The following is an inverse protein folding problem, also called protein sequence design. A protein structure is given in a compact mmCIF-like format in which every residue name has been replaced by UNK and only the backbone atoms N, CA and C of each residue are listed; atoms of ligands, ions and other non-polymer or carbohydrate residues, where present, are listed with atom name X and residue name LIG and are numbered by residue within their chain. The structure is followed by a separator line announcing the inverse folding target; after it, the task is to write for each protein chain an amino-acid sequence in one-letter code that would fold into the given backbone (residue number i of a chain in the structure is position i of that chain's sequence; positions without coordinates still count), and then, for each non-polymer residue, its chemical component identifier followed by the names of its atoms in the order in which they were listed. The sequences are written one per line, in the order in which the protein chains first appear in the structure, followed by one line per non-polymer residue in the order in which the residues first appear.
data_IF_426785106908
#
_entry.id   IF_426785106908
#
_cell.length_a   1.000
_cell.length_b   1.000
_cell.length_c   1.000
_cell.angle_alpha   90.00
_cell.angle_beta   90.00
_cell.angle_gamma   90.00
#
_symmetry.space_group_name_H-M   'P 1'
#
loop_
_entity.id
_entity.type
_entity.pdbx_description
1 polymer ?
#
# COMPACT_ATOMS: atom_id res chain seq x y z
N UNK A 1 16.62 -41.20 57.50
CA UNK A 1 16.66 -39.86 57.68
C UNK A 1 15.89 -39.33 56.55
N UNK A 2 15.44 -38.29 57.31
CA UNK A 2 14.01 -37.59 57.06
C UNK A 2 14.18 -36.36 55.64
N UNK A 3 13.19 -36.31 54.88
CA UNK A 3 12.93 -35.39 53.72
C UNK A 3 12.64 -33.70 54.09
N UNK A 4 13.46 -33.05 53.71
CA UNK A 4 13.48 -31.47 53.51
C UNK A 4 11.93 -31.09 52.81
N UNK A 5 11.54 -30.41 53.70
CA UNK A 5 10.18 -29.68 52.95
C UNK A 5 10.75 -28.59 51.50
N UNK A 6 9.28 -28.75 51.12
CA UNK A 6 9.20 -27.42 49.91
C UNK A 6 8.54 -26.26 51.12
N UNK A 7 9.01 -25.05 50.62
CA UNK A 7 8.71 -23.86 51.15
C UNK A 7 6.82 -23.37 50.05
N UNK A 8 6.07 -22.88 51.19
CA UNK A 8 4.51 -23.11 50.73
C UNK A 8 4.61 -21.69 50.17
N UNK A 9 3.91 -21.07 49.14
CA UNK A 9 4.23 -19.92 48.38
C UNK A 9 2.49 -19.45 48.49
N UNK A 10 2.35 -18.58 49.51
CA UNK A 10 1.74 -17.23 49.71
C UNK A 10 0.70 -16.66 48.01
N UNK A 11 -0.53 -17.77 48.26
CA UNK A 11 -1.72 -17.45 47.18
C UNK A 11 -2.28 -16.14 47.86
N UNK A 12 -1.93 -14.50 47.42
CA UNK A 12 -2.68 -13.72 48.13
C UNK A 12 -4.18 -13.41 47.69
N UNK A 13 -5.24 -13.70 48.54
CA UNK A 13 -6.35 -14.06 48.24
C UNK A 13 -7.02 -12.41 47.21
N UNK A 14 -7.93 -13.29 46.22
CA UNK A 14 -9.12 -12.46 45.39
C UNK A 14 -9.08 -10.87 46.31
N UNK A 15 -9.09 -9.91 45.42
CA UNK A 15 -9.59 -8.65 45.85
C UNK A 15 -11.14 -8.90 45.74
N UNK A 16 -11.98 -8.53 46.92
CA UNK A 16 -13.67 -8.67 46.79
C UNK A 16 -14.18 -7.48 45.75
N UNK A 17 -14.61 -7.79 44.63
CA UNK A 17 -15.72 -7.00 44.15
C UNK A 17 -16.78 -6.55 44.89
N UNK A 18 -16.62 -5.40 45.14
CA UNK A 18 -18.12 -4.66 45.67
C UNK A 18 -18.45 -4.08 44.68
N UNK A 19 -20.18 -4.31 45.05
CA UNK A 19 -21.13 -3.88 43.95
C UNK A 19 -21.50 -2.68 44.67
N UNK A 20 -21.48 -1.90 43.66
CA UNK A 20 -21.76 0.04 43.97
C UNK A 20 -23.31 -0.47 43.33
N UNK A 21 -24.54 -0.51 44.35
CA UNK A 21 -25.68 -0.25 43.77
C UNK A 21 -25.73 1.26 43.00
N UNK A 22 -26.70 0.71 41.43
CA UNK A 22 -26.77 2.16 41.12
C UNK A 22 -28.19 2.46 41.78
N UNK A 23 -27.90 3.93 42.19
CA UNK A 23 -28.78 5.01 42.29
C UNK A 23 -30.34 4.87 41.42
N UNK A 24 -30.93 4.13 41.31
CA UNK A 24 -32.19 4.44 40.89
C UNK A 24 -32.94 6.03 40.65
N UNK A 25 -32.79 7.03 40.09
CA UNK A 25 -33.03 8.57 40.65
C UNK A 25 -32.74 9.69 39.25
N UNK A 26 -33.16 9.29 38.36
CA UNK A 26 -33.53 10.36 36.85
C UNK A 26 -34.76 10.08 36.44
N UNK A 27 -35.42 11.33 36.97
CA UNK A 27 -36.40 12.15 36.59
C UNK A 27 -36.26 12.55 35.27
N UNK A 28 -37.24 12.30 34.24
CA UNK A 28 -37.09 12.15 32.81
C UNK A 28 -37.06 14.24 32.92
N UNK A 29 -35.94 14.60 32.26
CA UNK A 29 -35.67 15.80 31.86
C UNK A 29 -36.90 15.71 30.90
N UNK A 30 -38.18 17.19 31.12
CA UNK A 30 -38.85 17.45 30.28
C UNK A 30 -37.64 18.49 29.10
N UNK A 31 -37.75 17.87 28.12
CA UNK A 31 -36.91 19.29 27.21
C UNK A 31 -37.61 19.86 27.23
N UNK A 32 -36.88 21.56 27.02
CA UNK A 32 -37.60 22.67 26.29
C UNK A 32 -38.76 22.48 25.04
N UNK A 33 -39.52 23.29 24.90
CA UNK A 33 -40.60 22.70 23.65
C UNK A 33 -39.25 23.69 22.55
N UNK A 34 -39.39 22.77 21.26
CA UNK A 34 -38.29 23.46 20.10
C UNK A 34 -38.90 24.34 19.88
N UNK A 35 -37.91 25.19 19.77
CA UNK A 35 -38.41 26.89 19.03
C UNK A 35 -38.07 26.61 17.46
N UNK A 36 -39.81 26.82 17.13
CA UNK A 36 -39.95 26.78 15.70
C UNK A 36 -39.56 27.50 15.03
N UNK A 37 -38.11 27.76 14.28
CA UNK A 37 -37.75 28.68 13.34
C UNK A 37 -38.83 29.10 12.66
N UNK A 38 -39.33 29.66 12.58
CA UNK A 38 -40.07 30.33 10.81
C UNK A 38 -38.73 30.43 9.86
N UNK A 39 -38.57 29.28 9.34
CA UNK A 39 -37.37 29.28 8.18
C UNK A 39 -37.99 30.61 7.48
N UNK A 40 -37.81 31.90 7.05
CA UNK A 40 -38.39 32.33 6.14
C UNK A 40 -37.92 31.96 3.91
N UNK A 41 -38.93 31.87 3.93
CA UNK A 41 -38.85 30.92 2.22
C UNK A 41 -38.10 31.65 1.61
N UNK A 42 -37.53 32.64 1.89
CA UNK A 42 -36.38 33.55 1.55
C UNK A 42 -34.76 32.51 1.57
N UNK A 43 -34.59 31.81 2.71
CA UNK A 43 -33.21 31.61 3.11
C UNK A 43 -33.49 29.71 2.03
N UNK A 44 -34.32 29.58 1.20
CA UNK A 44 -34.66 27.88 1.04
C UNK A 44 -34.34 28.03 -0.72
N UNK A 45 -34.00 29.81 -1.32
CA UNK A 45 -34.05 30.20 -2.30
C UNK A 45 -32.75 30.30 -2.63
N UNK A 46 -31.89 30.79 -1.94
CA UNK A 46 -30.05 30.98 -1.47
C UNK A 46 -29.35 29.97 -1.18
N UNK A 47 -30.35 28.76 -0.66
CA UNK A 47 -29.77 27.65 -0.61
C UNK A 47 -29.69 26.39 -1.64
N UNK A 48 -30.59 26.69 -2.67
CA UNK A 48 -30.76 26.12 -3.91
C UNK A 48 -29.84 26.45 -5.28
N UNK A 49 -29.08 27.76 -4.85
CA UNK A 49 -28.36 28.48 -5.53
C UNK A 49 -27.47 27.98 -6.11
N UNK A 50 -26.40 27.79 -4.16
CA UNK A 50 -25.42 27.13 -4.27
C UNK A 50 -25.28 25.92 -4.32
N UNK A 51 -25.72 24.89 -5.18
CA UNK A 51 -25.89 23.65 -5.35
C UNK A 51 -25.30 22.93 -6.31
N UNK A 52 -25.29 24.13 -7.62
CA UNK A 52 -25.14 24.38 -9.20
C UNK A 52 -23.83 24.38 -9.71
N UNK A 53 -22.11 24.29 -9.02
CA UNK A 53 -21.49 24.68 -9.11
C UNK A 53 -20.24 23.90 -8.73
N UNK A 54 -20.72 22.26 -8.09
CA UNK A 54 -19.63 21.56 -8.17
C UNK A 54 -19.01 21.04 -9.83
N UNK A 55 -17.53 21.47 -9.48
CA UNK A 55 -16.93 20.87 -10.70
C UNK A 55 -17.31 19.53 -11.01
N UNK A 56 -17.54 18.94 -12.18
CA UNK A 56 -18.04 17.53 -12.52
C UNK A 56 -16.74 16.78 -11.89
N UNK A 57 -17.05 16.12 -10.96
CA UNK A 57 -15.92 14.75 -10.70
C UNK A 57 -15.64 14.18 -11.60
N UNK A 58 -14.47 14.08 -12.42
CA UNK A 58 -14.49 13.13 -13.71
C UNK A 58 -15.14 11.53 -12.88
N UNK A 59 -16.00 11.17 -13.27
CA UNK A 59 -16.50 9.77 -13.43
C UNK A 59 -15.25 8.53 -13.43
N UNK A 60 -15.56 8.28 -12.36
CA UNK A 60 -14.16 6.94 -11.63
C UNK A 60 -14.52 6.12 -11.90
N UNK A 61 -14.35 4.93 -12.91
CA UNK A 61 -15.23 3.88 -12.76
C UNK A 61 -13.72 2.61 -11.80
N UNK A 62 -14.30 1.36 -11.59
CA UNK A 62 -13.81 0.56 -10.58
C UNK A 62 -13.93 -0.39 -11.61
N UNK A 63 -12.87 -1.59 -11.54
CA UNK A 63 -13.40 -2.67 -11.83
C UNK A 63 -12.34 -3.64 -10.83
N UNK A 64 -13.05 -5.22 -10.58
CA UNK A 64 -12.66 -6.10 -9.51
C UNK A 64 -12.83 -7.58 -10.06
N UNK A 65 -11.70 -7.99 -9.83
CA UNK A 65 -11.73 -9.37 -9.86
C UNK A 65 -11.10 -10.21 -8.70
N UNK A 66 -11.57 -11.50 -8.67
CA UNK A 66 -11.37 -11.93 -7.42
C UNK A 66 -11.12 -13.95 -7.93
N UNK A 67 -9.76 -14.46 -7.37
CA UNK A 67 -9.06 -15.62 -7.95
C UNK A 67 -8.99 -16.28 -6.71
N UNK A 68 -8.50 -17.37 -6.97
CA UNK A 68 -8.24 -18.40 -5.34
C UNK A 68 -7.17 -17.81 -4.92
N UNK A 69 -6.36 -17.07 -5.50
CA UNK A 69 -4.89 -16.38 -5.03
C UNK A 69 -5.49 -15.20 -4.38
N UNK A 70 -6.11 -14.54 -4.54
CA UNK A 70 -6.52 -13.21 -3.41
C UNK A 70 -7.45 -12.27 -5.45
N UNK A 71 -7.65 -11.22 -4.22
CA UNK A 71 -8.91 -9.98 -5.29
C UNK A 71 -7.53 -9.03 -6.04
N UNK A 72 -7.89 -8.66 -6.67
CA UNK A 72 -7.34 -7.52 -7.78
C UNK A 72 -8.47 -5.91 -7.79
N UNK A 73 -8.42 -5.12 -7.70
CA UNK A 73 -9.08 -3.83 -7.46
C UNK A 73 -8.23 -3.07 -8.17
N UNK A 74 -9.17 -2.26 -9.36
CA UNK A 74 -8.20 -0.95 -9.76
C UNK A 74 -8.98 0.26 -10.07
N UNK A 75 -9.03 1.37 -9.37
CA UNK A 75 -10.10 2.59 -9.68
C UNK A 75 -9.09 3.56 -10.74
N UNK A 76 -9.69 3.92 -11.65
CA UNK A 76 -9.30 4.64 -12.49
C UNK A 76 -10.36 5.74 -13.08
N UNK A 77 -9.64 6.92 -13.44
CA UNK A 77 -10.35 8.16 -14.10
C UNK A 77 -10.49 7.56 -15.51
N UNK A 78 -12.58 7.64 -16.06
CA UNK A 78 -12.57 7.34 -17.48
C UNK A 78 -12.46 8.15 -18.69
N UNK A 79 -11.90 8.86 -19.22
CA UNK A 79 -11.55 10.23 -20.17
C UNK A 79 -12.14 9.50 -21.42
N UNK A 80 -12.96 10.41 -21.80
CA UNK A 80 -13.29 10.07 -23.41
C UNK A 80 -12.09 10.31 -24.28
N UNK A 81 -11.78 9.36 -25.51
CA UNK A 81 -11.34 9.57 -26.24
C UNK A 81 -11.10 10.98 -26.88
N UNK A 82 -10.34 11.36 -27.52
CA UNK A 82 -9.98 12.71 -28.32
C UNK A 82 -8.72 12.15 -29.46
N UNK A 83 -9.27 12.69 -30.88
CA UNK A 83 -8.28 12.48 -31.60
C UNK A 83 -6.60 13.22 -31.80
N UNK A 84 -6.67 14.22 -30.75
CA UNK A 84 -5.06 14.50 -30.04
C UNK A 84 -4.46 13.81 -29.27
N UNK A 85 -5.01 12.73 -28.62
CA UNK A 85 -4.11 11.44 -27.85
C UNK A 85 -3.39 10.22 -29.00
N UNK A 86 -3.82 10.60 -29.88
CA UNK A 86 -2.89 10.01 -30.68
C UNK A 86 -1.27 10.10 -30.77
N UNK A 87 -1.94 11.73 -31.35
CA UNK A 87 -0.76 12.28 -31.64
C UNK A 87 0.30 12.45 -30.26
N UNK A 88 -0.25 12.35 -29.24
CA UNK A 88 0.46 12.34 -27.48
C UNK A 88 0.75 11.11 -27.50
N UNK A 89 0.40 10.06 -27.25
CA UNK A 89 0.92 8.85 -27.08
C UNK A 89 2.44 8.25 -28.12
N UNK A 90 2.40 9.19 -29.60
CA UNK A 90 3.31 9.21 -29.83
C UNK A 90 4.70 9.96 -29.81
N UNK A 91 4.44 11.19 -29.32
CA UNK A 91 5.01 11.85 -28.86
C UNK A 91 5.93 11.68 -27.47
N UNK A 92 5.10 10.58 -26.50
CA UNK A 92 5.17 10.59 -25.03
C UNK A 92 6.34 8.87 -24.85
N UNK A 93 7.02 8.55 -24.16
CA UNK A 93 7.87 7.45 -23.53
C UNK A 93 6.16 7.06 -22.55
N UNK A 94 5.61 7.55 -21.90
CA UNK A 94 4.97 7.50 -20.88
C UNK A 94 3.43 7.75 -20.85
N UNK A 95 2.46 6.74 -20.93
CA UNK A 95 1.04 7.80 -20.76
C UNK A 95 0.47 6.98 -19.43
N UNK A 96 0.00 7.95 -19.27
CA UNK A 96 -1.17 8.05 -17.40
C UNK A 96 -2.55 7.12 -18.10
N UNK A 97 -2.47 6.37 -17.36
CA UNK A 97 -3.68 5.47 -17.33
C UNK A 97 -4.75 6.65 -16.10
N UNK A 98 -6.15 6.84 -16.99
CA UNK A 98 -6.49 7.49 -16.32
C UNK A 98 -6.78 9.41 -16.49
N UNK A 99 -7.72 9.95 -15.73
CA UNK A 99 -8.03 11.17 -16.00
C UNK A 99 -7.81 11.73 -14.40
N UNK A 100 -7.25 13.27 -14.08
CA UNK A 100 -6.87 13.59 -12.93
C UNK A 100 -5.93 13.25 -11.93
N UNK A 101 -6.31 11.85 -11.43
CA UNK A 101 -5.50 11.46 -10.31
C UNK A 101 -4.85 9.68 -11.18
N UNK A 102 -3.88 9.47 -10.25
CA UNK A 102 -3.39 8.37 -10.84
C UNK A 102 -4.37 7.11 -10.64
N UNK A 103 -4.07 6.20 -11.74
CA UNK A 103 -4.84 4.99 -12.01
C UNK A 103 -4.11 3.89 -10.39
N UNK A 104 -5.04 3.53 -9.33
CA UNK A 104 -5.04 2.97 -8.18
C UNK A 104 -4.89 1.39 -8.95
N UNK A 105 -4.53 0.64 -8.30
CA UNK A 105 -4.04 -0.78 -8.22
C UNK A 105 -4.04 -1.22 -7.00
N UNK A 106 -5.03 -2.07 -5.91
CA UNK A 106 -4.90 -2.89 -5.13
C UNK A 106 -4.94 -4.15 -4.76
N UNK A 107 -3.85 -4.75 -4.38
CA UNK A 107 -3.86 -6.61 -4.65
C UNK A 107 -3.52 -6.91 -3.30
N UNK A 108 -4.56 -7.85 -3.21
CA UNK A 108 -4.49 -9.01 -1.98
C UNK A 108 -3.05 -10.29 -2.29
N UNK A 109 -3.17 -10.61 -3.47
CA UNK A 109 -1.86 -11.68 -3.86
C UNK A 109 -0.59 -10.99 -4.22
N UNK A 110 0.26 -11.84 -4.57
CA UNK A 110 1.13 -11.75 -5.17
C UNK A 110 1.16 -11.45 -6.62
N UNK A 111 1.81 -10.61 -7.36
CA UNK A 111 2.12 -10.53 -8.97
C UNK A 111 3.35 -10.71 -9.62
N UNK A 112 3.42 -11.91 -9.88
CA UNK A 112 4.61 -11.96 -10.96
C UNK A 112 4.89 -11.27 -11.83
N UNK A 113 5.96 -10.17 -12.46
CA UNK A 113 6.04 -9.23 -13.46
C UNK A 113 7.26 -9.61 -14.43
N UNK A 114 7.54 -9.12 -15.29
CA UNK A 114 8.73 -9.17 -16.26
C UNK A 114 9.80 -8.70 -15.22
N UNK A 115 9.97 -8.00 -14.61
CA UNK A 115 10.95 -7.19 -13.97
C UNK A 115 10.74 -7.95 -12.21
N UNK A 116 10.14 -9.26 -11.88
CA UNK A 116 10.48 -9.87 -10.87
C UNK A 116 8.95 -9.67 -10.20
N UNK A 117 8.68 -10.61 -8.79
CA UNK A 117 7.23 -10.83 -7.88
C UNK A 117 6.91 -9.21 -7.58
N UNK A 118 6.37 -8.89 -7.19
CA UNK A 118 5.60 -7.48 -6.17
C UNK A 118 4.58 -8.11 -4.80
N UNK A 119 4.73 -8.35 -3.94
CA UNK A 119 3.96 -8.68 -3.06
C UNK A 119 2.68 -7.67 -3.43
N UNK A 120 1.80 -8.19 -1.96
CA UNK A 120 0.19 -7.74 -1.82
C UNK A 120 0.43 -6.46 -1.49
N UNK A 121 -0.25 -5.53 -1.76
CA UNK A 121 0.06 -3.55 -1.48
C UNK A 121 -1.03 -2.86 -2.46
N UNK A 122 -0.72 -1.57 -2.07
CA UNK A 122 -1.76 -0.55 -2.75
C UNK A 122 0.01 -0.09 -3.81
N UNK A 123 -0.85 0.11 -4.81
CA UNK A 123 0.14 0.49 -6.12
C UNK A 123 -0.84 1.26 -7.03
N UNK A 124 0.15 2.42 -8.19
CA UNK A 124 -0.50 2.99 -9.33
C UNK A 124 -0.15 2.50 -10.24
N UNK A 125 -1.13 2.74 -11.61
CA UNK A 125 -0.61 2.32 -13.09
C UNK A 125 -0.47 3.13 -13.89
N UNK A 126 0.58 3.05 -14.99
CA UNK A 126 0.93 3.93 -16.46
C UNK A 126 1.29 2.70 -17.06
N UNK A 127 1.08 3.09 -18.73
CA UNK A 127 1.56 2.69 -19.62
C UNK A 127 3.13 3.05 -19.54
N UNK A 128 4.36 2.34 -20.05
CA UNK A 128 5.97 2.71 -20.77
C UNK A 128 6.00 2.12 -22.10
N UNK A 129 6.72 2.62 -22.98
CA UNK A 129 7.40 2.70 -23.68
C UNK A 129 8.66 1.69 -23.67
N UNK A 130 8.62 0.98 -24.76
CA UNK A 130 9.97 0.70 -24.56
C UNK A 130 10.58 0.71 -26.08
N UNK A 131 12.32 0.67 -25.96
CA UNK A 131 12.57 1.09 -26.73
C UNK A 131 12.33 0.56 -28.19
N UNK A 132 11.55 -0.52 -28.73
CA UNK A 132 10.72 -1.08 -29.46
C UNK A 132 9.28 -0.53 -30.06
N UNK A 133 9.05 0.39 -29.58
CA UNK A 133 8.10 0.90 -29.78
C UNK A 133 6.24 0.43 -28.98
N UNK A 134 6.82 -0.58 -27.94
CA UNK A 134 5.94 -1.40 -27.39
C UNK A 134 5.51 -0.90 -25.92
N UNK A 135 3.84 -0.59 -25.78
CA UNK A 135 3.94 -0.34 -24.73
C UNK A 135 3.94 -1.78 -23.14
N UNK A 136 4.81 -1.54 -22.40
CA UNK A 136 4.42 -2.24 -21.06
C UNK A 136 3.27 -1.39 -20.03
N UNK A 137 2.47 -2.40 -19.23
CA UNK A 137 2.25 -2.05 -18.27
C UNK A 137 2.95 -1.77 -16.94
N UNK A 138 3.31 -0.43 -16.62
CA UNK A 138 4.20 -0.09 -15.62
C UNK A 138 3.33 0.14 -14.04
N UNK A 139 3.92 -0.79 -12.82
CA UNK A 139 3.51 -1.16 -12.04
C UNK A 139 4.13 -0.01 -10.82
N UNK A 140 3.62 0.94 -9.90
CA UNK A 140 4.52 1.28 -9.31
C UNK A 140 4.30 1.71 -7.57
N UNK A 141 4.87 2.55 -6.92
CA UNK A 141 4.52 2.54 -5.67
C UNK A 141 4.65 4.03 -5.68
N UNK A 142 3.62 4.83 -5.19
CA UNK A 142 3.40 6.42 -4.93
C UNK A 142 1.89 6.52 -5.35
N UNK A 143 1.81 7.88 -4.52
CA UNK A 143 0.23 8.62 -4.95
C UNK A 143 0.47 9.85 -5.68
N UNK A 144 1.79 10.13 -6.53
CA UNK A 144 1.80 10.87 -7.83
C UNK A 144 1.76 10.18 -9.17
N UNK A 145 1.93 10.94 -10.14
CA UNK A 145 2.00 10.57 -11.07
C UNK A 145 3.60 9.15 -11.76
N UNK A 146 3.41 8.45 -12.46
CA UNK A 146 4.74 7.82 -12.84
C UNK A 146 5.76 8.66 -13.11
N UNK A 147 7.15 8.45 -13.05
CA UNK A 147 7.91 8.82 -13.39
C UNK A 147 8.95 7.56 -13.29
N UNK A 148 10.16 7.50 -14.46
CA UNK A 148 11.21 7.18 -14.67
C UNK A 148 12.33 6.68 -13.25
N UNK A 149 12.08 7.59 -12.66
CA UNK A 149 13.12 7.31 -11.47
C UNK A 149 12.47 6.60 -10.21
N UNK A 150 11.37 6.78 -10.41
CA UNK A 150 10.48 5.23 -9.20
C UNK A 150 10.87 3.95 -9.57
N UNK A 151 10.59 3.42 -8.12
CA UNK A 151 10.76 1.77 -8.78
C UNK A 151 9.91 1.31 -8.85
N UNK A 152 9.87 0.56 -10.09
CA UNK A 152 9.22 0.28 -10.85
C UNK A 152 9.12 -1.27 -11.48
N UNK A 153 7.47 -2.29 -12.01
CA UNK A 153 7.83 -3.48 -12.18
C UNK A 153 7.11 -3.55 -13.63
N UNK A 154 6.95 -4.15 -14.64
CA UNK A 154 6.49 -3.96 -15.94
C UNK A 154 5.92 -5.37 -16.24
N UNK A 155 4.98 -4.97 -17.14
CA UNK A 155 4.38 -6.42 -17.56
C UNK A 155 4.25 -6.41 -18.80
N UNK A 156 4.32 -6.96 -19.94
CA UNK A 156 4.77 -7.25 -21.57
C UNK A 156 3.29 -7.44 -21.92
N UNK A 157 2.59 -6.48 -22.83
CA UNK A 157 1.46 -7.32 -23.54
C UNK A 157 1.68 -8.95 -23.78
N UNK A 158 0.39 -9.64 -23.46
CA UNK A 158 0.12 -11.17 -24.39
C UNK A 158 -0.37 -10.58 -26.15
N UNK A 159 -1.46 -10.07 -25.91
CA UNK A 159 -1.60 -9.30 -27.55
C UNK A 159 -1.60 -7.85 -27.60
N UNK A 160 -1.07 -6.96 -28.34
CA UNK A 160 -1.22 -5.53 -28.80
C UNK A 160 -1.95 -6.09 -30.33
N UNK A 161 -3.05 -5.27 -30.56
CA UNK A 161 -3.82 -4.75 -31.52
C UNK A 161 -4.78 -3.63 -31.33
N UNK A 162 -4.04 -2.95 -32.82
CA UNK A 162 -5.22 -1.76 -32.92
C UNK A 162 -6.61 -2.57 -33.59
N UNK A 163 -7.75 -2.27 -32.99
CA UNK A 163 -9.01 -2.46 -33.55
C UNK A 163 -10.03 -1.55 -34.58
N UNK A 164 -10.15 -1.67 -35.05
CA UNK A 164 -11.12 -0.93 -35.97
C UNK A 164 -12.50 -0.28 -35.45
N UNK A 165 -12.96 -0.89 -34.25
CA UNK A 165 -13.56 0.27 -33.42
C UNK A 165 -13.44 0.65 -31.99
N UNK A 166 -13.34 1.99 -32.32
CA UNK A 166 -12.23 3.30 -31.47
C UNK A 166 -13.55 3.26 -30.53
N UNK A 167 -12.37 2.59 -29.22
CA UNK A 167 -13.55 2.85 -27.87
C UNK A 167 -13.49 4.22 -27.44
N UNK A 168 -14.40 5.08 -27.44
CA UNK A 168 -15.17 6.08 -26.43
C UNK A 168 -14.51 6.87 -25.59
N UNK A 169 -14.37 6.05 -24.37
CA UNK A 169 -14.03 6.16 -23.23
C UNK A 169 -12.68 5.15 -22.82
N UNK A 170 -11.94 5.69 -21.58
CA UNK A 170 -10.34 4.69 -21.06
C UNK A 170 -11.42 3.18 -20.47
N UNK A 171 -11.70 1.86 -20.67
CA UNK A 171 -12.03 1.35 -20.05
C UNK A 171 -10.79 -0.01 -19.73
N UNK A 172 -10.83 -0.24 -18.30
CA UNK A 172 -9.68 -1.05 -18.15
C UNK A 172 -10.63 -2.52 -17.05
N UNK A 173 -10.84 -3.62 -17.68
CA UNK A 173 -11.26 -4.80 -17.27
C UNK A 173 -10.27 -5.60 -17.04
N UNK A 174 -10.99 -5.95 -16.14
CA UNK A 174 -10.20 -7.87 -15.58
C UNK A 174 -10.79 -8.80 -16.39
N UNK A 175 -9.81 -10.22 -17.09
CA UNK A 175 -11.20 -11.17 -17.44
C UNK A 175 -10.64 -12.29 -16.40
N UNK A 176 -11.24 -13.20 -16.96
CA UNK A 176 -11.40 -14.57 -15.67
C UNK A 176 -10.02 -15.47 -16.18
N UNK A 177 -9.20 -15.06 -17.03
CA UNK A 177 -8.23 -16.01 -17.87
C UNK A 177 -6.76 -14.96 -17.02
N UNK A 178 -7.11 -14.44 -16.19
CA UNK A 178 -6.26 -13.44 -15.12
C UNK A 178 -5.41 -12.63 -16.18
N UNK A 179 -6.54 -11.62 -16.90
CA UNK A 179 -5.52 -11.06 -17.89
C UNK A 179 -6.43 -9.22 -17.14
N UNK A 180 -5.06 -8.87 -17.61
CA UNK A 180 -5.75 -6.98 -17.53
C UNK A 180 -5.57 -6.70 -18.91
N UNK A 181 -7.06 -5.81 -19.26
CA UNK A 181 -7.16 -5.43 -20.86
C UNK A 181 -7.52 -4.14 -20.47
N UNK A 182 -6.29 -3.24 -21.19
CA UNK A 182 -6.67 -1.83 -21.48
C UNK A 182 -7.25 -1.32 -23.28
N UNK A 183 -8.77 -1.12 -22.96
CA UNK A 183 -9.19 -0.29 -24.10
C UNK A 183 -9.09 1.27 -23.88
N UNK A 184 -8.47 2.04 -25.25
CA UNK A 184 -8.74 3.56 -25.45
C UNK A 184 -8.00 3.94 -26.52
N UNK A 185 -9.16 4.52 -27.24
CA UNK A 185 -9.09 4.77 -28.56
C UNK A 185 -9.10 3.47 -29.14
N UNK A 186 -8.38 3.47 -30.35
CA UNK A 186 -7.55 2.44 -31.25
C UNK A 186 -7.27 1.20 -30.40
N UNK A 187 -6.05 1.25 -29.41
CA UNK A 187 -5.61 0.68 -29.25
C UNK A 187 -6.22 -0.57 -28.03
N UNK A 188 -6.15 -1.96 -28.59
CA UNK A 188 -6.25 -2.92 -26.66
C UNK A 188 -5.39 -3.53 -26.46
N UNK A 189 -4.77 -3.99 -25.64
CA UNK A 189 -3.81 -3.85 -24.44
C UNK A 189 -3.98 -4.99 -23.64
N UNK A 190 -3.77 -6.18 -24.14
CA UNK A 190 -4.13 -7.82 -22.95
C UNK A 190 -2.78 -7.79 -22.05
N UNK A 191 -2.59 -7.63 -20.81
CA UNK A 191 -1.60 -8.12 -19.86
C UNK A 191 -2.38 -9.33 -19.18
N UNK A 192 -1.15 -10.23 -19.08
CA UNK A 192 -0.75 -11.61 -18.55
C UNK A 192 -0.85 -11.19 -16.91
N UNK A 193 -1.86 -11.72 -16.10
CA UNK A 193 -1.46 -11.30 -14.77
C UNK A 193 -1.34 -12.75 -13.91
N UNK A 194 -0.11 -13.14 -13.80
CA UNK A 194 0.63 -13.93 -13.53
C UNK A 194 0.48 -13.91 -11.69
N UNK A 195 -0.68 -14.43 -10.76
CA UNK A 195 -1.09 -14.03 -9.64
C UNK A 195 0.20 -15.06 -8.53
N UNK A 196 -0.17 -14.75 -7.37
CA UNK A 196 0.88 -15.54 -6.56
C UNK A 196 -0.11 -15.64 -5.18
N UNK A 197 -0.58 -16.68 -4.29
CA UNK A 197 -0.92 -16.94 -3.48
C UNK A 197 -0.22 -16.31 -2.58
N UNK A 198 -1.02 -15.31 -1.63
CA UNK A 198 -0.65 -15.09 -0.46
C UNK A 198 -0.33 -16.35 0.76
N UNK A 199 0.42 -16.43 1.63
CA UNK A 199 0.53 -17.44 2.77
C UNK A 199 -0.59 -16.80 3.41
N UNK A 200 -1.22 -17.21 4.87
CA UNK A 200 -1.94 -17.25 5.25
C UNK A 200 -1.55 -15.87 6.10
N UNK A 201 -1.42 -14.35 6.58
CA UNK A 201 -1.03 -13.84 7.20
C UNK A 201 -0.63 -13.91 8.50
N UNK A 202 0.47 -13.82 9.29
CA UNK A 202 0.60 -14.06 10.43
C UNK A 202 0.57 -13.03 11.30
N UNK A 203 -0.62 -12.69 11.88
CA UNK A 203 -0.72 -11.73 13.08
C UNK A 203 -0.19 -12.52 14.58
N UNK A 204 0.78 -11.58 14.86
CA UNK A 204 1.01 -11.80 16.77
C UNK A 204 1.58 -10.38 17.05
N UNK A 205 1.91 -10.56 18.31
CA UNK A 205 2.16 -9.39 19.18
C UNK A 205 3.51 -9.24 19.85
N UNK A 206 4.45 -8.44 19.69
CA UNK A 206 5.90 -8.71 20.02
C UNK A 206 5.91 -7.19 20.88
N UNK A 207 6.15 -7.21 22.24
CA UNK A 207 6.58 -6.48 23.12
C UNK A 207 5.48 -5.35 23.04
N UNK A 208 3.72 -6.49 23.03
CA UNK A 208 2.70 -5.21 22.83
C UNK A 208 2.11 -4.61 21.91
N UNK A 209 2.84 -4.85 20.37
CA UNK A 209 2.79 -4.25 19.46
C UNK A 209 2.39 -5.37 18.30
N UNK A 210 1.65 -5.25 17.84
CA UNK A 210 0.40 -6.00 16.88
C UNK A 210 1.61 -5.93 15.63
N UNK A 211 1.41 -6.98 15.22
CA UNK A 211 2.73 -7.32 13.80
C UNK A 211 2.02 -8.49 12.86
N UNK A 212 2.06 -8.38 11.90
CA UNK A 212 1.70 -8.86 10.42
C UNK A 212 2.75 -8.86 9.89
N UNK A 213 3.11 -10.24 9.46
CA UNK A 213 3.81 -10.88 8.13
C UNK A 213 3.00 -11.71 7.61
N UNK A 214 3.30 -11.28 6.36
CA UNK A 214 2.83 -11.92 5.01
C UNK A 214 3.41 -11.89 3.63
N UNK A 215 3.60 -13.82 4.10
CA UNK A 215 4.69 -14.25 2.72
C UNK A 215 4.11 -14.47 1.63
N UNK A 216 4.70 -14.44 0.09
CA UNK A 216 4.25 -14.88 -1.05
C UNK A 216 4.90 -16.48 -1.03
N UNK A 217 3.84 -17.09 -1.88
CA UNK A 217 4.39 -18.79 -1.80
C UNK A 217 4.97 -18.55 -3.19
N UNK A 218 6.15 -18.03 -3.14
CA UNK A 218 6.69 -18.01 -4.68
C UNK A 218 8.18 -19.12 -5.00
N UNK A 219 7.65 -20.14 -5.62
CA UNK A 219 8.84 -21.15 -5.79
C UNK A 219 10.52 -20.92 -6.24
N UNK A 220 11.25 -20.22 -4.99
CA UNK A 220 12.41 -19.85 -5.05
C UNK A 220 12.94 -20.68 -5.99
N UNK A 221 14.20 -20.39 -7.13
CA UNK A 221 14.86 -21.19 -7.60
C UNK A 221 16.11 -21.38 -6.45
N UNK A 222 16.80 -22.63 -6.07
CA UNK A 222 18.26 -22.82 -5.38
C UNK A 222 18.97 -21.67 -5.44
N UNK A 223 19.62 -20.57 -5.89
CA UNK A 223 20.13 -19.64 -6.30
C UNK A 223 18.66 -17.80 -6.78
N UNK A 224 18.78 -17.26 -5.64
CA UNK A 224 18.26 -16.05 -5.55
C UNK A 224 18.70 -15.09 -5.27
N UNK A 225 18.45 -13.67 -6.00
CA UNK A 225 19.45 -12.18 -5.18
C UNK A 225 18.14 -11.10 -5.01
N UNK A 226 17.71 -11.11 -4.16
CA UNK A 226 17.13 -9.99 -3.39
C UNK A 226 15.65 -10.11 -4.15
N UNK A 227 15.09 -11.11 -4.08
CA UNK A 227 13.35 -11.92 -4.54
C UNK A 227 12.85 -11.15 -3.84
N UNK A 228 11.85 -10.56 -4.04
CA UNK A 228 10.73 -9.47 -3.48
C UNK A 228 10.18 -10.93 -2.25
N UNK A 229 9.53 -11.22 -0.94
CA UNK A 229 9.01 -12.37 -0.97
C UNK A 229 8.21 -12.26 0.04
N UNK A 230 7.73 -10.97 0.68
CA UNK A 230 6.46 -10.59 1.58
C UNK A 230 6.78 -9.47 1.98
N UNK A 231 6.10 -8.85 2.97
CA UNK A 231 5.97 -7.83 3.68
C UNK A 231 6.08 -7.80 5.28
N UNK A 232 6.49 -7.55 6.05
CA UNK A 232 6.21 -7.51 7.57
C UNK A 232 5.70 -6.11 7.87
N UNK A 233 4.79 -5.75 8.78
CA UNK A 233 4.70 -4.39 9.59
C UNK A 233 4.51 -4.60 10.48
N UNK A 234 4.10 -3.09 11.18
CA UNK A 234 4.07 -3.04 12.88
C UNK A 234 2.87 -2.06 12.93
N UNK A 235 1.92 -1.95 13.48
CA UNK A 235 1.38 -0.93 14.55
C UNK A 235 1.49 -0.45 15.83
N UNK A 236 2.50 0.22 16.26
CA UNK A 236 2.61 0.89 17.45
C UNK A 236 1.52 2.02 17.43
N UNK A 237 0.56 1.99 18.21
CA UNK A 237 -0.13 3.17 18.89
C UNK A 237 -0.65 3.57 17.53
N UNK A 238 -1.51 2.98 16.54
CA UNK A 238 -1.77 3.55 15.28
C UNK A 238 -1.26 3.63 14.24
N UNK A 239 0.03 3.80 14.24
CA UNK A 239 0.64 4.46 12.97
C UNK A 239 1.67 2.77 12.71
N UNK A 240 1.15 2.20 11.53
CA UNK A 240 1.33 1.30 10.71
C UNK A 240 2.52 1.65 9.87
N UNK A 241 4.05 0.83 10.36
CA UNK A 241 5.01 1.00 9.49
C UNK A 241 5.62 -0.70 8.83
N UNK A 242 5.47 -0.10 7.84
CA UNK A 242 5.44 -1.56 6.53
C UNK A 242 7.09 -1.79 6.21
N UNK A 243 7.87 -2.87 6.21
CA UNK A 243 8.94 -3.20 5.51
C UNK A 243 8.69 -4.43 4.89
N UNK A 244 9.10 -3.55 3.38
CA UNK A 244 9.72 -5.27 2.02
C UNK A 244 10.83 -6.17 2.40
N UNK A 245 10.34 -7.24 2.50
CA UNK A 245 10.97 -8.61 2.74
C UNK A 245 11.87 -8.82 1.13
N UNK A 246 12.97 -9.30 1.24
CA UNK A 246 13.82 -9.65 0.38
C UNK A 246 14.56 -10.61 0.80
N UNK A 247 14.63 -11.70 0.03
CA UNK A 247 15.16 -13.26 0.08
C UNK A 247 16.37 -13.28 -0.78
N UNK A 248 17.45 -13.34 -0.16
CA UNK A 248 18.53 -13.60 -1.11
C UNK A 248 19.07 -15.53 -0.46
N UNK A 249 19.23 -16.30 -1.32
CA UNK A 249 19.89 -17.48 -0.94
C UNK A 249 20.70 -17.66 -2.47
N UNK A 250 21.79 -17.82 -1.84
CA UNK A 250 23.19 -18.42 -3.04
C UNK A 250 23.92 -19.67 -2.26
N UNK A 251 23.31 -20.74 -2.68
CA UNK A 251 23.75 -21.97 -2.44
C UNK A 251 24.08 -22.11 -0.80
N UNK A 252 25.02 -22.18 0.04
CA UNK A 252 25.21 -22.02 1.01
C UNK A 252 24.57 -21.31 1.76
N UNK A 253 24.59 -20.15 1.75
CA UNK A 253 24.34 -18.55 2.13
C UNK A 253 22.79 -18.17 2.27
N UNK A 254 22.15 -18.05 2.89
CA UNK A 254 20.69 -17.29 3.22
C UNK A 254 20.74 -16.15 3.99
N UNK A 255 19.40 -14.97 3.43
CA UNK A 255 19.42 -13.37 3.97
C UNK A 255 18.06 -13.30 3.57
N UNK A 256 17.50 -12.56 4.71
CA UNK A 256 16.38 -11.80 4.29
C UNK A 256 16.44 -10.33 4.43
N UNK A 257 16.16 -9.56 4.27
CA UNK A 257 16.38 -8.06 4.34
C UNK A 257 14.98 -7.29 4.04
N UNK A 258 15.42 -6.54 5.35
CA UNK A 258 13.84 -5.66 5.42
C UNK A 258 13.71 -4.50 5.27
N UNK A 259 12.83 -4.17 4.67
CA UNK A 259 13.89 -2.51 3.75
C UNK A 259 12.48 -1.50 4.12
N UNK A 260 12.46 -0.49 4.76
CA UNK A 260 11.28 -0.07 4.83
C UNK A 260 11.53 1.47 3.87
N UNK A 261 10.36 1.09 2.79
CA UNK A 261 11.00 1.84 1.77
C UNK A 261 9.92 3.00 1.90
N UNK A 262 9.02 3.36 2.86
CA UNK A 262 7.98 4.51 3.10
C UNK A 262 9.84 5.36 3.81
N UNK A 263 10.15 5.14 4.31
CA UNK A 263 11.13 6.08 5.14
C UNK A 263 12.03 6.96 4.65
N UNK A 264 12.62 6.21 3.35
CA UNK A 264 13.29 6.95 1.86
C UNK A 264 12.40 7.89 0.84
N UNK A 265 11.12 7.43 1.02
CA UNK A 265 10.51 8.22 0.46
C UNK A 265 9.33 9.32 1.02
N UNK A 266 9.36 9.45 2.45
CA UNK A 266 8.41 10.87 3.44
C UNK A 266 9.97 11.52 2.50
N UNK A 267 11.00 11.38 2.44
CA UNK A 267 11.83 12.40 2.65
C UNK A 267 11.92 13.27 0.91
N UNK A 268 11.92 12.58 0.33
CA UNK A 268 11.61 12.62 -1.10
C UNK A 268 10.18 13.22 -1.44
N UNK A 269 9.34 12.81 -0.77
CA UNK A 269 7.86 13.35 -0.98
C UNK A 269 7.84 14.67 -0.72
N UNK A 270 7.89 14.97 0.59
CA UNK A 270 8.83 16.38 1.53
C UNK A 270 9.74 17.14 0.37
N UNK A 271 10.63 16.48 -0.52
CA UNK A 271 11.23 17.49 -0.99
C UNK A 271 10.75 18.32 -2.48
N UNK A 272 9.87 17.06 -2.72
CA UNK A 272 8.67 17.60 -4.12
C UNK A 272 7.77 18.26 -3.66
N UNK A 273 7.30 18.54 -2.36
CA UNK A 273 5.58 18.82 -1.92
C UNK A 273 6.70 20.55 -1.75
N UNK A 274 7.68 20.50 -1.31
CA UNK A 274 8.51 21.46 -1.01
C UNK A 274 9.24 22.72 -2.19
N UNK A 275 9.21 21.91 -2.94
CA UNK A 275 9.58 22.40 -4.70
C UNK A 275 7.95 22.57 -5.19
N UNK A 276 7.11 22.40 -5.11
CA UNK A 276 5.75 22.41 -5.67
C UNK A 276 5.52 23.73 -4.99
N UNK A 277 5.58 24.22 -3.35
CA UNK A 277 5.26 25.63 -2.74
C UNK A 277 5.88 26.88 -3.57
N UNK A 278 7.56 26.24 -3.76
CA UNK A 278 8.23 27.25 -4.11
C UNK A 278 8.07 28.12 -5.79
N UNK A 279 7.55 26.78 -6.65
CA UNK A 279 7.42 27.07 -7.99
C UNK A 279 5.49 27.61 -8.32
N UNK A 280 4.59 27.31 -6.96
CA UNK A 280 3.61 28.35 -6.71
C UNK A 280 3.78 29.79 -6.32
N UNK A 281 4.53 29.89 -4.91
CA UNK A 281 4.81 31.23 -4.65
C UNK A 281 5.52 31.83 -6.56
N UNK A 282 6.68 31.92 -7.01
CA UNK A 282 6.82 32.08 -8.06
C UNK A 282 6.05 32.85 -9.28
N UNK A 283 4.82 31.87 -9.07
CA UNK A 283 3.91 32.00 -9.86
C UNK A 283 2.36 33.21 -9.76
N UNK A 284 2.75 33.14 -8.01
CA UNK A 284 1.71 34.03 -7.00
C UNK A 284 1.82 35.43 -7.77
N UNK A 285 3.47 35.63 -7.44
CA UNK A 285 3.77 36.81 -7.95
C UNK A 285 3.50 37.41 -9.44
N UNK A 286 2.86 36.88 -10.40
CA UNK A 286 2.88 37.35 -11.32
C UNK A 286 1.03 37.05 -11.86
N UNK A 287 0.21 36.80 -10.95
CA UNK A 287 -0.99 35.93 -10.90
C UNK A 287 -1.79 37.38 -10.79
N UNK A 288 -2.97 37.23 -11.49
CA UNK A 288 -4.23 38.20 -11.36
C UNK A 288 -4.84 37.81 -9.80
N UNK A 289 -5.76 38.46 -9.21
CA UNK A 289 -6.55 38.20 -7.95
C UNK A 289 -6.65 37.34 -7.81
N UNK A 290 -7.63 36.19 -8.76
CA UNK A 290 -8.48 34.89 -9.00
C UNK A 290 -7.13 34.07 -9.15
N UNK A 291 -5.98 34.42 -9.59
CA UNK A 291 -4.66 33.23 -9.72
C UNK A 291 -3.95 33.08 -8.33
N UNK A 292 -3.92 34.69 -7.73
CA UNK A 292 -3.42 34.21 -6.63
C UNK A 292 -4.06 33.76 -5.14
N UNK A 293 -5.69 33.78 -5.30
CA UNK A 293 -6.21 33.07 -4.44
C UNK A 293 -6.61 31.43 -4.79
N UNK A 294 -6.15 30.90 -6.26
CA UNK A 294 -6.19 29.67 -6.25
C UNK A 294 -4.99 29.21 -5.76
N UNK A 295 -3.63 30.12 -6.04
CA UNK A 295 -2.27 29.45 -5.88
C UNK A 295 -2.43 29.47 -4.11
N UNK A 296 -2.91 30.21 -3.63
CA UNK A 296 -2.72 30.44 -2.19
C UNK A 296 -3.18 29.09 -1.20
N UNK A 297 -4.25 28.73 -1.56
CA UNK A 297 -5.31 27.70 -1.55
C UNK A 297 -3.91 26.50 -1.71
N UNK A 298 -3.69 26.25 -2.93
CA UNK A 298 -3.19 25.27 -3.37
C UNK A 298 -1.47 24.50 -2.73
N UNK A 299 -0.74 26.18 -2.27
CA UNK A 299 0.20 26.21 -1.43
C UNK A 299 -0.17 25.47 0.40
N UNK A 300 -1.29 26.57 0.20
CA UNK A 300 -1.65 25.68 2.06
C UNK A 300 -2.07 24.16 2.19
N UNK A 301 -2.57 23.75 1.01
CA UNK A 301 -2.17 22.10 0.61
C UNK A 301 -1.58 21.37 0.91
N UNK A 302 -0.12 21.92 0.20
CA UNK A 302 1.15 21.67 -0.07
C UNK A 302 1.79 21.82 1.50
N UNK A 303 1.70 22.93 1.96
CA UNK A 303 2.02 23.32 3.65
C UNK A 303 1.40 21.72 4.11
N UNK A 304 0.10 21.52 4.32
CA UNK A 304 0.27 20.59 5.02
C UNK A 304 0.05 19.41 5.31
N UNK A 305 0.69 18.49 3.83
CA UNK A 305 1.11 17.70 3.26
C UNK A 305 2.38 17.87 3.87
N UNK A 306 3.20 18.67 3.82
CA UNK A 306 4.78 18.81 4.33
C UNK A 306 4.97 18.66 5.99
N UNK A 307 3.48 19.52 6.63
CA UNK A 307 3.46 19.14 7.98
C UNK A 307 2.84 17.72 8.66
N UNK A 308 2.55 17.13 7.51
CA UNK A 308 1.60 15.73 7.77
C UNK A 308 2.88 14.59 7.18
N UNK A 309 3.92 14.82 6.11
CA UNK A 309 5.42 14.20 6.28
C UNK A 309 5.85 14.63 7.35
N UNK A 310 6.34 15.41 7.77
CA UNK A 310 7.36 15.99 9.20
C UNK A 310 6.67 14.70 10.78
N UNK A 311 5.79 14.61 10.66
CA UNK A 311 5.13 13.82 11.55
C UNK A 311 5.27 12.76 11.67
N UNK A 312 5.03 12.33 10.20
CA UNK A 312 5.48 10.79 9.95
C UNK A 312 7.24 10.40 10.13
N UNK A 313 7.71 11.43 9.30
CA UNK A 313 9.42 11.43 9.50
C UNK A 313 9.73 11.08 11.00
N UNK A 314 8.98 11.94 11.57
CA UNK A 314 9.21 11.86 13.31
C UNK A 314 8.57 10.65 13.87
N UNK A 315 7.75 10.05 13.42
CA UNK A 315 7.30 8.33 14.24
C UNK A 315 8.20 7.77 13.53
N UNK A 316 8.21 7.60 12.28
CA UNK A 316 9.73 6.78 11.96
C UNK A 316 11.37 6.73 12.71
N UNK A 317 11.35 7.52 13.35
CA UNK A 317 13.11 7.92 13.46
C UNK A 317 13.43 6.53 14.30
N UNK A 318 12.02 6.23 14.99
CA UNK A 318 12.28 4.90 16.01
C UNK A 318 12.32 3.77 15.54
N UNK A 319 13.05 3.45 14.24
CA UNK A 319 12.68 2.42 13.24
C UNK A 319 13.79 2.32 12.42
N UNK A 320 14.21 1.24 12.00
CA UNK A 320 15.94 0.78 10.95
C UNK A 320 15.13 1.25 9.96
N UNK A 321 15.59 1.79 8.66
CA UNK A 321 15.10 1.94 7.76
C UNK A 321 15.50 1.00 7.00
N UNK A 322 16.62 -0.52 7.51
CA UNK A 322 16.91 -1.57 6.82
C UNK A 322 17.39 -2.62 8.13
N UNK A 323 16.56 -3.49 7.89
CA UNK A 323 17.40 -4.83 8.82
C UNK A 323 17.52 -5.97 7.73
N UNK A 324 18.77 -6.76 8.30
CA UNK A 324 19.26 -7.83 7.75
C UNK A 324 19.75 -9.29 8.69
N UNK A 325 18.64 -9.94 8.29
CA UNK A 325 18.77 -11.70 9.46
C UNK A 325 19.14 -12.32 8.31
N UNK A 326 20.09 -12.87 9.07
CA UNK A 326 21.04 -14.46 8.43
C UNK A 326 20.48 -15.72 8.71
N UNK A 327 20.36 -16.31 7.47
CA UNK A 327 19.59 -17.50 8.15
C UNK A 327 20.27 -18.73 7.75
N UNK A 328 19.32 -19.98 8.48
CA UNK A 328 20.35 -21.87 8.04
C UNK A 328 19.93 -22.18 6.32
N UNK A 329 20.70 -22.81 5.63
CA UNK A 329 20.02 -23.14 4.65
C UNK A 329 20.29 -25.21 4.61
N UNK A 330 19.45 -25.68 4.50
CA UNK A 330 18.82 -26.66 4.85
C UNK A 330 18.50 -27.50 3.61
N UNK A 331 18.86 -29.00 3.56
CA UNK A 331 18.29 -29.72 2.16
C UNK A 331 16.68 -29.87 2.86
N UNK A 332 16.15 -30.28 1.61
CA UNK A 332 14.70 -30.08 1.24
C UNK A 332 13.87 -31.59 0.88
N UNK A 333 12.61 -32.10 1.64
CA UNK A 333 12.31 -33.23 0.57
C UNK A 333 11.17 -32.48 0.22
N UNK A 334 10.82 -31.54 0.54
CA UNK A 334 9.54 -31.26 -0.23
C UNK A 334 9.30 -29.73 -1.21
N UNK A 335 8.77 -30.16 -2.57
CA UNK A 335 8.79 -28.87 -3.42
C UNK A 335 8.08 -27.25 -2.81
N UNK A 336 7.31 -27.42 -1.89
CA UNK A 336 6.19 -26.41 -1.88
C UNK A 336 6.38 -25.91 -1.01
N UNK A 337 6.84 -24.51 -0.87
CA UNK A 337 7.20 -22.72 0.15
C UNK A 337 6.31 -23.25 1.63
N UNK A 338 6.66 -23.80 2.64
CA UNK A 338 6.29 -23.84 4.15
C UNK A 338 6.46 -22.37 4.63
N UNK A 339 5.44 -21.95 5.08
CA UNK A 339 5.71 -20.95 6.45
C UNK A 339 5.15 -21.76 7.81
N UNK A 340 6.52 -22.10 8.86
CA UNK A 340 5.81 -22.24 9.64
C UNK A 340 6.20 -21.32 10.82
N UNK A 341 5.76 -20.97 11.84
CA UNK A 341 5.67 -20.35 12.91
C UNK A 341 5.61 -20.93 13.86
N UNK A 342 7.14 -20.96 14.81
CA UNK A 342 7.11 -21.40 16.17
C UNK A 342 7.73 -20.27 17.46
N UNK A 343 6.56 -20.27 17.99
CA UNK A 343 6.13 -18.96 19.02
C UNK A 343 6.43 -18.84 20.22
N UNK A 344 7.78 -19.57 20.68
CA UNK A 344 8.17 -20.19 21.84
C UNK A 344 9.10 -19.62 22.30
N UNK A 345 9.67 -18.13 22.34
CA UNK A 345 10.47 -17.72 22.79
C UNK A 345 10.00 -16.51 23.77
N UNK A 346 9.95 -16.64 25.25
CA UNK A 346 9.85 -15.35 25.97
C UNK A 346 10.25 -14.23 25.62
N UNK A 347 11.15 -14.19 24.65
CA UNK A 347 11.95 -12.92 24.29
C UNK A 347 11.17 -12.66 22.82
N UNK A 348 10.40 -13.38 22.61
CA UNK A 348 9.28 -13.15 21.03
C UNK A 348 9.89 -12.72 19.91
N UNK A 349 10.56 -13.99 19.41
CA UNK A 349 11.58 -14.42 18.14
C UNK A 349 10.73 -14.70 17.30
N UNK A 350 10.30 -14.75 15.59
CA UNK A 350 9.84 -15.64 14.77
C UNK A 350 10.54 -16.23 13.67
N UNK A 351 10.67 -17.75 14.07
CA UNK A 351 11.02 -18.15 12.71
C UNK A 351 10.18 -18.14 11.21
N UNK A 352 11.16 -17.64 10.52
CA UNK A 352 10.52 -17.60 9.41
C UNK A 352 11.31 -19.22 8.31
N UNK A 353 10.57 -20.12 7.59
CA UNK A 353 10.87 -20.84 6.85
C UNK A 353 10.33 -20.83 5.49
N UNK A 354 11.55 -20.45 4.34
CA UNK A 354 11.24 -20.93 3.24
C UNK A 354 11.33 -21.88 2.66
N UNK A 355 11.03 -22.51 1.48
CA UNK A 355 11.16 -23.40 0.43
C UNK A 355 11.93 -22.82 -1.02
N UNK A 356 13.02 -23.00 -0.87
CA UNK A 356 13.77 -22.42 -2.11
C UNK A 356 14.53 -24.39 -2.88
N UNK A 357 13.60 -24.49 -4.22
CA UNK A 357 14.11 -25.52 -4.94
C UNK A 357 14.46 -26.86 -3.88
N UNK A 358 15.43 -27.42 -3.93
CA UNK A 358 15.72 -28.64 -3.02
C UNK A 358 16.03 -28.29 -1.79
N UNK A 359 16.23 -27.08 -1.35
CA UNK A 359 16.58 -26.22 0.18
C UNK A 359 15.29 -25.88 0.91
N UNK A 360 15.89 -25.53 2.24
CA UNK A 360 14.88 -24.71 2.80
C UNK A 360 15.63 -23.71 3.71
N UNK A 361 15.28 -22.59 3.53
CA UNK A 361 15.90 -20.68 4.08
C UNK A 361 15.19 -21.06 5.57
N UNK A 362 15.76 -20.78 6.69
CA UNK A 362 15.22 -20.63 7.98
C UNK A 362 16.00 -19.64 8.53
N UNK A 363 15.08 -18.37 8.82
CA UNK A 363 15.35 -17.26 9.67
C UNK A 363 15.20 -17.29 10.58
N UNK A 364 15.45 -16.83 11.76
CA UNK A 364 15.36 -16.71 13.73
C UNK A 364 15.47 -14.53 13.22
N UNK A 365 14.27 -14.52 13.09
CA UNK A 365 13.37 -13.17 13.29
C UNK A 365 13.17 -12.51 14.68
N UNK A 366 14.10 -11.37 15.21
CA UNK A 366 13.79 -11.03 16.30
C UNK A 366 13.16 -9.84 16.20
N UNK A 367 12.13 -8.94 16.19
CA UNK A 367 11.30 -8.11 16.31
C UNK A 367 11.43 -6.92 16.53
N UNK A 368 12.73 -6.95 17.81
CA UNK A 368 13.44 -5.93 18.42
C UNK A 368 14.38 -5.56 18.07
N UNK A 369 14.99 -6.31 16.63
CA UNK A 369 16.36 -5.61 16.09
C UNK A 369 15.70 -4.13 15.17
N UNK A 370 14.48 -4.12 15.05
CA UNK A 370 13.74 -3.37 13.83
C UNK A 370 13.64 -2.04 14.68
N UNK A 371 14.24 -2.24 16.10
CA UNK A 371 14.23 -0.84 16.52
C UNK A 371 15.86 -0.13 16.31
N UNK A 372 15.66 1.59 16.48
CA UNK A 372 16.92 2.04 16.66
C UNK A 372 17.20 1.71 17.76
N UNK A 373 19.08 1.63 18.11
CA UNK A 373 19.68 1.45 19.22
C UNK A 373 19.22 2.40 20.37
N UNK A 374 18.70 2.37 21.58
CA UNK A 374 18.40 3.33 23.29
C UNK A 374 16.85 3.46 22.87
N UNK A 375 15.96 2.74 22.69
CA UNK A 375 14.60 2.99 23.18
C UNK A 375 14.11 1.59 23.18
#
# INVERSE_FOLDING_TARGET
MPMGAEPESDYKSLGSLSWVPHKAGMTPRTLPPKRRLKMKRTLLSLLLLALVALPAAAQRAKTEATWDEGKVTIDYGSPKWRDGFTAQMQKTDTWRLGSNDPTGLKLTCGLVTDSGPIPAGDYSLAMAKTKSGMWKLAIYQGGGFYNKKQKTWTIGPAVSSDKADVSDALAITLGDKKTLQVRFGPHDLVYPFKTVKMHKPVETEFARIKTSVNVMAIPCASKVSKLACGTASISPRGTTVTWAMKLTVDGGSCSLHFVNDRSKFIARDKAAAKANVERLNKRMENADENGKARFANRIKREEATIKALDAEAAGMTRYKSEHTVTGKVSARAASTSTLAFENERIEGGIILIFGCGDKTATFDVNPRAFFASGQ
#
